data_IF_908834768957
#
_entry.id   IF_908834768957
#
_cell.length_a   1.000
_cell.length_b   1.000
_cell.length_c   1.000
_cell.angle_alpha   90.00
_cell.angle_beta   90.00
_cell.angle_gamma   90.00
#
_symmetry.space_group_name_H-M   'P 1'
#
loop_
_entity.id
_entity.type
_entity.pdbx_description
1 polymer ?
#
# COMPACT_ATOMS: atom_id res chain seq x y z
N UNK A 1 16.60 -8.92 -5.15
CA UNK A 1 17.60 -8.28 -4.93
C UNK A 1 17.98 -6.60 -6.14
N UNK A 2 17.76 -6.47 -7.45
CA UNK A 2 17.82 -5.16 -8.37
C UNK A 2 17.02 -3.98 -7.84
N UNK A 3 16.18 -4.11 -6.78
CA UNK A 3 15.39 -2.85 -6.79
C UNK A 3 15.89 -2.46 -4.86
N UNK A 4 16.35 -3.16 -4.65
CA UNK A 4 17.22 -2.97 -2.99
C UNK A 4 18.30 -1.98 -3.09
N UNK A 5 19.62 -2.50 -4.35
CA UNK A 5 20.73 -1.54 -4.70
C UNK A 5 20.09 -0.10 -5.05
N UNK A 6 19.04 -0.33 -6.28
CA UNK A 6 18.75 0.98 -6.54
C UNK A 6 18.41 2.16 -5.69
N UNK A 7 17.14 1.66 -4.69
CA UNK A 7 16.81 2.71 -3.32
C UNK A 7 17.88 2.87 -2.58
N UNK A 8 18.94 1.75 -2.45
CA UNK A 8 20.03 2.20 -0.91
C UNK A 8 20.67 3.31 -1.73
N UNK A 9 20.99 3.47 -2.93
CA UNK A 9 21.58 3.87 -3.69
C UNK A 9 21.24 5.79 -3.84
N UNK A 10 19.86 6.19 -4.13
CA UNK A 10 19.19 7.37 -4.27
C UNK A 10 18.90 7.63 -2.94
N UNK A 11 18.49 6.85 -1.96
CA UNK A 11 18.24 7.73 -0.49
C UNK A 11 18.89 7.57 0.94
N UNK A 12 20.08 6.71 0.59
CA UNK A 12 20.90 6.82 1.59
C UNK A 12 21.55 8.48 1.86
N UNK A 13 21.54 8.95 0.88
CA UNK A 13 22.44 10.47 0.84
C UNK A 13 22.03 11.59 2.01
N UNK A 14 20.31 11.51 2.17
CA UNK A 14 19.42 12.80 2.99
C UNK A 14 18.91 12.89 3.58
N UNK A 15 18.29 11.70 3.78
CA UNK A 15 16.81 11.16 4.67
C UNK A 15 16.89 10.05 4.98
N UNK A 16 16.57 10.48 6.97
CA UNK A 16 15.83 8.99 7.81
C UNK A 16 15.05 8.52 7.34
N UNK A 17 15.14 6.87 7.59
CA UNK A 17 14.18 6.27 6.95
C UNK A 17 12.93 6.19 8.03
N UNK A 18 12.72 6.84 9.02
CA UNK A 18 11.39 7.32 9.92
C UNK A 18 11.09 8.22 8.94
N UNK A 19 11.52 9.34 8.37
CA UNK A 19 11.25 10.63 7.95
C UNK A 19 10.52 10.19 6.57
N UNK A 20 10.97 9.31 6.04
CA UNK A 20 10.16 8.67 4.93
C UNK A 20 8.88 7.87 5.05
N UNK A 21 9.08 6.95 6.01
CA UNK A 21 7.68 6.64 6.79
C UNK A 21 7.40 7.25 6.92
N UNK A 22 6.88 8.72 7.66
CA UNK A 22 6.02 9.90 8.38
C UNK A 22 5.56 10.44 7.12
N UNK A 23 6.39 11.10 6.20
CA UNK A 23 5.98 11.52 5.31
C UNK A 23 5.00 11.03 4.36
N UNK A 24 5.54 9.87 3.84
CA UNK A 24 4.84 8.44 2.54
C UNK A 24 3.36 8.82 3.68
N UNK A 25 3.14 8.18 4.83
CA UNK A 25 1.89 8.22 6.05
C UNK A 25 1.03 9.54 5.71
N UNK A 26 1.78 10.53 6.03
CA UNK A 26 1.07 12.04 5.55
C UNK A 26 0.75 12.10 4.19
N UNK A 27 1.67 11.86 3.50
CA UNK A 27 1.08 11.96 1.84
C UNK A 27 -0.35 11.04 1.45
N UNK A 28 -0.02 9.39 1.85
CA UNK A 28 -1.08 8.96 2.03
C UNK A 28 -2.63 9.20 2.39
N UNK A 29 -2.57 10.05 3.94
CA UNK A 29 -3.36 10.81 4.54
C UNK A 29 -4.17 11.14 4.09
N UNK A 30 -3.65 11.98 3.41
CA UNK A 30 -4.01 13.88 2.79
C UNK A 30 -4.73 13.21 1.51
N UNK A 31 -3.80 12.70 0.69
CA UNK A 31 -4.71 11.50 -0.74
C UNK A 31 -5.75 11.10 -0.25
N UNK A 32 -6.18 10.28 0.29
CA UNK A 32 -7.39 9.60 1.01
C UNK A 32 -8.63 11.04 1.46
N UNK A 33 -8.23 11.62 2.08
CA UNK A 33 -8.98 12.72 2.40
C UNK A 33 -9.26 13.57 1.13
N UNK A 34 -8.50 14.11 0.22
CA UNK A 34 -8.52 14.57 -1.29
C UNK A 34 -9.43 13.44 -2.11
N UNK A 35 -9.18 12.21 -1.61
CA UNK A 35 -10.46 11.46 -2.61
C UNK A 35 -11.55 11.75 -2.07
N UNK A 36 -11.78 11.76 -0.85
CA UNK A 36 -13.01 11.63 -0.29
C UNK A 36 -13.95 13.12 -0.33
N UNK A 37 -13.16 13.67 -0.57
CA UNK A 37 -13.65 15.47 -1.20
C UNK A 37 -14.28 15.13 -2.58
N UNK A 38 -13.51 14.48 -3.62
CA UNK A 38 -14.09 14.50 -4.90
C UNK A 38 -15.66 14.08 -5.40
N UNK A 39 -16.10 15.17 -5.99
CA UNK A 39 -17.68 15.02 -6.01
C UNK A 39 -18.43 15.53 -4.68
N UNK A 40 -18.02 15.85 -3.91
CA UNK A 40 -18.89 16.62 -3.07
C UNK A 40 -18.18 18.33 -3.32
N UNK A 41 -17.11 18.30 -2.97
CA UNK A 41 -16.12 19.68 -2.72
C UNK A 41 -15.63 20.25 -4.10
N UNK A 42 -15.17 19.18 -4.99
CA UNK A 42 -14.53 19.40 -6.18
C UNK A 42 -14.70 18.46 -7.27
N UNK A 43 -14.97 19.19 -8.21
CA UNK A 43 -15.98 18.27 -9.46
C UNK A 43 -15.11 17.23 -9.94
N UNK A 44 -16.33 16.28 -10.18
CA UNK A 44 -15.75 15.02 -10.68
C UNK A 44 -15.02 15.13 -12.25
N UNK A 45 -13.78 15.22 -12.47
CA UNK A 45 -13.08 14.96 -13.28
C UNK A 45 -11.70 13.77 -13.27
N UNK A 46 -11.90 13.04 -14.41
CA UNK A 46 -10.88 12.06 -14.69
C UNK A 46 -9.80 12.23 -14.34
N UNK A 47 -9.38 13.36 -14.53
CA UNK A 47 -7.68 13.54 -14.84
C UNK A 47 -6.89 13.94 -13.08
N UNK A 48 -8.54 14.77 -12.15
CA UNK A 48 -7.92 15.07 -10.99
C UNK A 48 -7.88 13.68 -10.01
N UNK A 49 -8.87 12.35 -10.70
CA UNK A 49 -8.63 11.69 -9.72
C UNK A 49 -7.48 10.75 -10.30
N UNK A 50 -6.90 10.37 -11.44
CA UNK A 50 -5.77 10.14 -11.69
C UNK A 50 -4.48 11.25 -10.87
N UNK A 51 -4.66 12.35 -11.22
CA UNK A 51 -3.56 12.80 -10.25
C UNK A 51 -3.46 12.38 -8.59
N UNK A 52 -4.51 12.32 -7.68
CA UNK A 52 -4.93 12.07 -6.82
C UNK A 52 -4.48 10.20 -6.64
N UNK A 53 -4.84 9.26 -7.63
CA UNK A 53 -4.70 8.36 -7.40
C UNK A 53 -3.10 7.92 -7.47
N UNK A 54 -2.81 8.42 -8.82
CA UNK A 54 -1.02 8.36 -8.93
C UNK A 54 -0.24 8.75 -7.66
N UNK A 55 -0.74 9.66 -6.82
CA UNK A 55 0.49 10.11 -5.45
C UNK A 55 -0.49 9.17 -4.73
N UNK A 56 -1.23 8.79 -4.22
CA UNK A 56 -1.36 7.41 -3.14
C UNK A 56 -0.44 6.33 -3.65
N UNK A 57 -0.53 5.99 -4.67
CA UNK A 57 -0.07 4.91 -5.27
C UNK A 57 1.86 4.93 -5.46
N UNK A 58 2.50 6.14 -5.18
CA UNK A 58 3.74 6.57 -5.63
C UNK A 58 3.65 6.78 -3.90
N UNK A 59 3.09 6.88 -3.13
CA UNK A 59 3.41 7.49 -1.25
C UNK A 59 3.31 5.80 -0.91
N UNK A 60 2.14 4.70 -1.63
CA UNK A 60 2.35 3.60 -0.34
C UNK A 60 3.20 2.80 -1.40
N UNK A 61 3.97 3.02 -2.67
CA UNK A 61 5.28 2.51 -2.94
C UNK A 61 6.56 2.79 -2.02
N UNK A 62 6.05 4.10 -1.86
CA UNK A 62 7.56 4.48 -0.95
C UNK A 62 7.52 3.68 0.37
N UNK A 63 6.41 3.69 1.14
CA UNK A 63 6.50 2.63 2.41
C UNK A 63 6.67 1.44 2.13
N UNK A 64 6.32 0.76 1.31
CA UNK A 64 6.35 -0.93 0.98
C UNK A 64 8.01 -0.87 1.25
N UNK A 65 8.79 -0.03 0.02
CA UNK A 65 10.17 -0.24 -0.18
C UNK A 65 10.70 -0.19 1.00
N UNK A 66 10.41 0.92 1.76
CA UNK A 66 10.81 1.54 3.13
C UNK A 66 11.21 0.28 4.21
N UNK A 67 9.71 -0.26 4.40
CA UNK A 67 9.42 -1.05 5.27
C UNK A 67 10.63 -2.68 4.80
N UNK A 68 10.56 -3.19 3.22
CA UNK A 68 11.49 -4.17 2.48
C UNK A 68 13.00 -3.95 3.03
N UNK A 69 13.70 -2.48 3.12
CA UNK A 69 14.68 -2.39 3.44
C UNK A 69 14.60 -2.38 5.09
N UNK A 70 14.17 -1.98 5.83
CA UNK A 70 14.48 -2.08 7.35
C UNK A 70 14.26 -3.61 7.80
N UNK A 71 13.52 -4.50 7.05
CA UNK A 71 13.28 -6.08 7.52
C UNK A 71 14.88 -6.82 6.92
N UNK A 72 15.35 -6.10 5.82
CA UNK A 72 16.69 -6.91 4.77
C UNK A 72 17.86 -6.38 5.93
N UNK A 73 17.49 -5.07 6.76
CA UNK A 73 18.83 -4.74 7.60
C UNK A 73 18.62 -5.55 8.88
N UNK A 74 17.45 -5.71 9.47
CA UNK A 74 16.96 -6.57 10.78
C UNK A 74 17.81 -7.95 10.69
N UNK A 75 17.59 -8.61 9.40
CA UNK A 75 18.37 -10.04 8.99
C UNK A 75 19.57 -10.05 8.65
N UNK A 76 20.20 -9.05 8.45
CA UNK A 76 21.45 -8.89 7.78
C UNK A 76 21.99 -8.37 9.86
N UNK A 77 21.75 -8.02 10.44
CA UNK A 77 22.14 -8.16 12.08
C UNK A 77 21.97 -8.99 12.62
N UNK A 78 20.77 -9.72 12.26
CA UNK A 78 20.48 -11.70 13.05
C UNK A 78 22.07 -12.47 12.43
N UNK A 79 21.83 -12.40 11.11
CA UNK A 79 23.20 -12.90 10.61
C UNK A 79 24.56 -12.85 10.91
N UNK A 80 24.88 -11.30 11.33
CA UNK A 80 25.89 -10.99 12.12
C UNK A 80 26.18 -11.57 13.23
N UNK A 81 25.14 -11.56 14.11
CA UNK A 81 24.88 -11.81 15.42
C UNK A 81 25.34 -13.51 15.75
N UNK A 82 24.76 -14.15 15.43
CA UNK A 82 24.11 -15.32 15.18
C UNK A 82 25.11 -16.15 14.54
N UNK A 83 25.94 -15.84 13.50
CA UNK A 83 26.71 -16.88 12.37
C UNK A 83 26.00 -17.75 11.85
N UNK A 84 24.64 -18.02 11.62
CA UNK A 84 23.79 -18.67 10.95
C UNK A 84 22.77 -18.22 9.91
N UNK A 85 22.91 -18.70 9.04
CA UNK A 85 22.05 -18.14 7.91
C UNK A 85 21.19 -18.23 7.96
N UNK A 86 19.78 -17.62 8.18
CA UNK A 86 17.94 -17.53 7.99
C UNK A 86 17.23 -16.86 7.48
N UNK A 87 18.10 -16.39 6.47
CA UNK A 87 18.02 -16.06 4.30
C UNK A 87 15.98 -16.18 4.23
N UNK A 88 16.77 -17.61 4.06
CA UNK A 88 15.34 -18.39 2.94
C UNK A 88 14.11 -18.13 3.90
N UNK A 89 13.84 -18.83 5.56
CA UNK A 89 13.46 -19.12 6.39
C UNK A 89 12.34 -17.61 6.46
N UNK A 90 13.19 -16.41 6.65
CA UNK A 90 12.34 -15.38 7.23
C UNK A 90 12.03 -14.52 5.33
N UNK A 91 12.41 -15.19 4.01
CA UNK A 91 11.93 -14.87 2.84
C UNK A 91 10.85 -15.35 2.62
N UNK A 92 10.55 -17.12 3.13
CA UNK A 92 9.50 -17.74 3.07
C UNK A 92 8.04 -16.95 4.02
N UNK A 93 8.80 -16.85 5.28
CA UNK A 93 7.58 -16.24 6.03
C UNK A 93 6.95 -14.70 5.74
N UNK A 94 7.73 -13.80 4.90
CA UNK A 94 7.46 -12.23 3.99
C UNK A 94 7.02 -12.94 3.29
N UNK A 95 7.06 -13.73 2.18
CA UNK A 95 6.10 -14.16 0.82
C UNK A 95 4.88 -14.58 1.66
N UNK A 96 4.33 -15.84 2.61
CA UNK A 96 3.69 -16.03 3.08
C UNK A 96 2.51 -15.15 3.54
N UNK A 97 3.31 -13.88 4.39
CA UNK A 97 2.60 -12.91 4.88
C UNK A 97 1.92 -12.05 3.67
N UNK A 98 2.65 -11.77 2.80
CA UNK A 98 1.77 -10.84 1.73
C UNK A 98 1.16 -11.85 1.14
N UNK A 99 1.14 -13.10 0.79
CA UNK A 99 0.17 -13.85 0.55
C UNK A 99 -0.80 -13.74 1.42
N UNK A 100 -0.96 -14.05 2.67
CA UNK A 100 -2.14 -13.90 3.27
C UNK A 100 -2.82 -12.89 3.60
N UNK A 101 -1.88 -11.27 3.39
CA UNK A 101 -2.39 -10.16 3.84
C UNK A 101 -3.43 -10.13 1.93
N UNK A 102 -2.68 -10.39 0.97
CA UNK A 102 -3.89 -10.20 -0.45
C UNK A 102 -5.24 -11.25 -0.50
N UNK A 103 -5.36 -12.24 0.29
CA UNK A 103 -6.83 -12.92 0.89
C UNK A 103 -7.26 -12.35 1.40
N UNK A 104 -6.74 -11.61 2.39
CA UNK A 104 -7.56 -10.74 3.38
C UNK A 104 -7.75 -9.52 2.84
N UNK A 105 -7.26 -8.50 1.81
CA UNK A 105 -7.57 -7.69 1.21
C UNK A 105 -8.86 -7.72 0.38
N UNK A 106 -8.57 -8.78 -0.72
CA UNK A 106 -10.30 -9.39 -1.23
C UNK A 106 -10.91 -9.73 -0.30
N UNK A 107 -11.08 -10.06 0.49
CA UNK A 107 -12.14 -10.45 1.30
C UNK A 107 -12.89 -9.52 1.67
N UNK A 108 -11.90 -8.47 2.37
CA UNK A 108 -12.97 -7.03 3.01
C UNK A 108 -13.49 -6.15 1.90
N UNK A 109 -12.31 -6.25 0.83
CA UNK A 109 -12.95 -5.62 -0.54
C UNK A 109 -14.11 -6.08 -0.66
N UNK A 110 -14.56 -7.30 -1.11
CA UNK A 110 -15.90 -8.09 -1.47
C UNK A 110 -16.75 -7.93 -0.30
N UNK A 111 -16.59 -7.85 0.94
CA UNK A 111 -17.51 -7.28 2.25
C UNK A 111 -17.97 -5.72 2.11
N UNK A 112 -17.44 -4.68 1.85
CA UNK A 112 -17.51 -3.76 1.40
C UNK A 112 -18.28 -3.37 0.47
N UNK A 113 -18.10 -4.02 -0.71
CA UNK A 113 -19.83 -4.16 -1.70
C UNK A 113 -20.83 -4.65 -1.20
N UNK A 114 -20.93 -5.92 -0.38
CA UNK A 114 -22.10 -6.36 -0.22
C UNK A 114 -22.33 -5.34 0.90
N UNK A 115 -21.83 -4.79 1.51
CA UNK A 115 -22.80 -3.98 3.09
C UNK A 115 -22.89 -2.92 2.24
N UNK A 116 -22.92 -2.16 1.29
CA UNK A 116 -22.57 -0.84 0.12
C UNK A 116 -24.01 -1.25 -0.69
N UNK A 117 -24.50 -2.54 -0.64
CA UNK A 117 -25.34 -2.94 -1.48
C UNK A 117 -25.31 -2.68 -2.96
N UNK A 118 -24.30 -2.48 -3.39
CA UNK A 118 -23.74 -1.94 -4.93
C UNK A 118 -23.35 -3.24 -5.45
N UNK A 119 -23.41 -4.66 -4.57
CA UNK A 119 -22.34 -5.71 -5.16
C UNK A 119 -23.25 -6.33 -6.69
N UNK A 120 -24.71 -5.84 -6.41
CA UNK A 120 -25.46 -6.56 -7.80
C UNK A 120 -24.78 -5.50 -8.81
N UNK A 121 -25.06 -4.13 -8.71
CA UNK A 121 -24.55 -3.46 -9.78
C UNK A 121 -23.01 -3.71 -10.56
N UNK A 122 -22.03 -3.91 -9.29
CA UNK A 122 -20.36 -4.10 -9.50
C UNK A 122 -20.29 -5.68 -10.52
N UNK A 123 -21.21 -6.16 -9.89
CA UNK A 123 -21.07 -7.50 -10.62
C UNK A 123 -21.63 -7.65 -12.20
N UNK A 124 -22.70 -6.84 -12.44
CA UNK A 124 -22.82 -6.27 -14.14
C UNK A 124 -21.91 -5.46 -14.30
N UNK A 125 -21.50 -4.42 -13.99
CA UNK A 125 -20.16 -3.74 -14.83
C UNK A 125 -18.88 -4.71 -14.79
N UNK A 126 -18.64 -5.82 -14.05
CA UNK A 126 -17.24 -6.67 -13.88
C UNK A 126 -17.97 -7.50 -15.67
N UNK A 127 -19.13 -7.91 -15.62
CA UNK A 127 -19.89 -8.77 -16.93
C UNK A 127 -19.60 -7.80 -18.21
N UNK A 128 -19.62 -6.59 -18.62
CA UNK A 128 -19.98 -5.60 -19.56
C UNK A 128 -17.97 -5.59 -19.29
N UNK A 129 -17.33 -5.46 -18.60
CA UNK A 129 -16.02 -5.50 -18.75
C UNK A 129 -15.20 -6.31 -19.32
N UNK A 130 -15.49 -7.89 -18.87
CA UNK A 130 -15.35 -8.83 -19.47
C UNK A 130 -15.75 -9.36 -21.11
N UNK A 131 -16.47 -8.72 -21.42
CA UNK A 131 -17.42 -8.55 -22.83
C UNK A 131 -16.73 -7.64 -23.87
N UNK A 132 -15.98 -6.22 -23.19
CA UNK A 132 -15.24 -5.72 -23.82
C UNK A 132 -13.58 -6.37 -23.84
N UNK A 133 -13.33 -7.11 -23.48
CA UNK A 133 -11.95 -7.79 -23.02
C UNK A 133 -11.95 -8.74 -23.97
N UNK A 134 -12.89 -9.26 -24.32
CA UNK A 134 -13.69 -10.54 -25.56
C UNK A 134 -13.50 -9.90 -27.10
N UNK A 135 -13.98 -8.80 -26.98
CA UNK A 135 -14.14 -7.75 -28.57
C UNK A 135 -15.54 -7.52 -28.90
N UNK A 136 -16.29 -7.95 -28.26
CA UNK A 136 -17.91 -8.33 -28.12
C UNK A 136 -18.16 -6.31 -28.34
N UNK A 137 -17.86 -5.75 -27.01
CA UNK A 137 -17.85 -4.25 -27.14
C UNK A 137 -16.84 -3.43 -26.75
N UNK A 138 -16.85 -2.14 -27.97
CA UNK A 138 -16.51 -1.03 -27.83
C UNK A 138 -15.68 -0.77 -26.65
N UNK A 139 -14.85 -0.21 -25.87
CA UNK A 139 -14.62 0.14 -24.72
C UNK A 139 -15.50 1.91 -24.25
N UNK A 140 -15.86 2.47 -25.12
CA UNK A 140 -17.21 3.26 -25.60
C UNK A 140 -18.30 3.28 -24.76
N UNK A 141 -19.01 1.81 -25.21
CA UNK A 141 -20.07 1.41 -25.09
C UNK A 141 -20.44 0.95 -23.42
N UNK A 142 -19.11 0.59 -23.10
CA UNK A 142 -19.00 0.11 -21.82
C UNK A 142 -19.11 1.16 -20.58
N UNK A 143 -18.37 2.15 -20.94
CA UNK A 143 -18.47 3.39 -20.07
C UNK A 143 -19.74 3.87 -20.04
N UNK A 144 -20.83 3.96 -21.21
CA UNK A 144 -21.91 4.81 -21.26
C UNK A 144 -23.08 3.79 -20.57
N UNK A 145 -22.90 2.14 -20.97
CA UNK A 145 -23.45 1.58 -20.14
C UNK A 145 -22.99 1.62 -18.51
N UNK A 146 -21.94 1.51 -18.00
CA UNK A 146 -21.83 1.43 -16.81
C UNK A 146 -22.64 2.67 -16.30
N UNK A 147 -21.97 4.05 -17.18
CA UNK A 147 -22.52 4.84 -16.01
C UNK A 147 -24.09 5.26 -16.47
N UNK A 148 -25.05 4.63 -16.91
CA UNK A 148 -26.43 4.28 -16.89
C UNK A 148 -26.57 3.30 -15.45
N UNK A 149 -25.67 2.16 -15.32
CA UNK A 149 -26.21 1.18 -14.21
C UNK A 149 -25.33 2.22 -12.59
N UNK A 150 -24.40 2.78 -12.67
CA UNK A 150 -23.90 4.10 -11.62
C UNK A 150 -25.35 4.78 -11.24
N UNK A 151 -25.62 5.51 -12.78
CA UNK A 151 -27.23 6.24 -11.96
C UNK A 151 -27.85 6.02 -11.49
N UNK A 152 -28.30 4.46 -11.48
CA UNK A 152 -29.46 3.68 -10.88
C UNK A 152 -28.65 3.46 -9.36
N UNK A 153 -27.39 3.38 -8.85
CA UNK A 153 -26.95 3.76 -7.32
C UNK A 153 -27.03 4.60 -6.68
N UNK A 154 -27.89 4.70 -5.76
CA UNK A 154 -28.09 5.93 -4.75
C UNK A 154 -26.77 6.42 -3.98
N UNK A 155 -26.81 7.97 -3.82
CA UNK A 155 -26.03 8.89 -3.22
C UNK A 155 -25.53 7.60 -1.98
N UNK A 156 -26.56 7.42 -1.12
CA UNK A 156 -25.88 7.06 0.20
C UNK A 156 -24.92 5.59 -0.21
N UNK A 157 -25.59 4.66 -1.08
CA UNK A 157 -24.88 3.56 -1.59
C UNK A 157 -23.64 3.93 -1.76
N UNK A 158 -23.30 4.82 -3.12
CA UNK A 158 -21.88 5.47 -3.32
C UNK A 158 -21.04 6.12 -2.34
N UNK A 159 -22.05 6.59 -1.23
CA UNK A 159 -20.92 7.34 -0.34
C UNK A 159 -20.40 5.94 1.00
N UNK A 160 -21.21 5.24 1.35
CA UNK A 160 -20.48 3.80 1.92
C UNK A 160 -19.63 3.16 1.29
N UNK A 161 -19.83 2.72 0.00
CA UNK A 161 -18.99 2.30 -0.90
C UNK A 161 -17.39 2.85 -0.62
N UNK A 162 -17.38 4.22 -1.05
CA UNK A 162 -16.64 5.16 -0.70
C UNK A 162 -15.38 5.38 0.49
N UNK A 163 -16.60 5.53 1.83
CA UNK A 163 -16.28 5.13 2.85
C UNK A 163 -15.41 4.32 2.94
N UNK A 164 -15.92 2.82 2.94
CA UNK A 164 -15.48 1.56 3.53
C UNK A 164 -14.00 1.66 2.47
N UNK A 165 -13.98 1.67 1.17
CA UNK A 165 -12.55 1.83 0.63
C UNK A 165 -11.38 2.38 1.28
N UNK A 166 -11.88 4.10 1.50
CA UNK A 166 -10.98 4.79 1.77
C UNK A 166 -10.34 4.62 3.54
N UNK A 167 -11.58 3.85 4.22
CA UNK A 167 -11.42 3.80 5.64
C UNK A 167 -10.45 3.01 5.74
N UNK A 168 -10.38 1.55 5.34
CA UNK A 168 -9.79 0.92 5.71
C UNK A 168 -8.38 0.54 5.45
N UNK A 169 -7.66 1.16 4.12
CA UNK A 169 -6.16 1.87 4.58
C UNK A 169 -6.04 2.92 5.08
N UNK A 170 -6.39 3.36 5.11
CA UNK A 170 -5.92 4.52 6.30
C UNK A 170 -5.36 4.11 7.33
N UNK A 171 -6.36 3.25 8.15
CA UNK A 171 -6.53 2.52 9.38
C UNK A 171 -5.38 1.45 9.61
N UNK A 172 -5.39 0.93 8.41
CA UNK A 172 -4.24 -0.30 7.97
C UNK A 172 -2.74 0.57 8.51
N UNK A 173 -2.63 1.73 7.55
CA UNK A 173 -1.98 2.33 7.35
C UNK A 173 -1.57 3.04 9.07
N UNK A 174 -1.88 3.75 9.15
CA UNK A 174 -2.46 4.27 10.24
C UNK A 174 -1.47 3.28 11.61
N UNK A 175 -2.17 2.06 11.88
CA UNK A 175 -1.86 1.45 12.86
C UNK A 175 -0.31 0.48 12.51
N UNK A 176 -0.22 0.89 11.04
CA UNK A 176 1.70 0.26 10.50
C UNK A 176 2.24 1.55 10.97
N UNK A 177 2.10 2.79 11.17
CA UNK A 177 2.93 3.64 11.57
C UNK A 177 2.87 3.85 13.16
N UNK A 178 1.88 3.53 13.43
CA UNK A 178 2.20 3.44 15.46
C UNK A 178 2.78 2.64 15.75
N UNK A 179 2.55 0.86 15.20
CA UNK A 179 3.86 -0.14 15.31
C UNK A 179 5.20 0.18 15.29
N UNK A 180 5.85 0.86 13.82
CA UNK A 180 7.14 0.93 13.35
C UNK A 180 7.44 2.06 14.61
N UNK A 181 6.51 3.46 15.02
CA UNK A 181 7.30 4.02 15.92
C UNK A 181 7.35 3.60 16.83
N UNK A 182 6.48 2.55 17.77
CA UNK A 182 6.52 2.18 18.83
C UNK A 182 7.63 1.01 19.24
N UNK A 183 7.41 0.30 17.62
CA UNK A 183 8.38 -1.51 18.19
C UNK A 183 9.34 -1.48 17.98
N UNK A 184 9.61 -0.80 16.93
CA UNK A 184 10.92 -0.74 15.60
C UNK A 184 12.10 0.26 16.94
N UNK A 185 13.33 -0.68 17.55
CA UNK A 185 14.26 -0.53 18.40
C UNK A 185 15.54 -0.53 17.77
N UNK A 186 15.44 -0.83 16.26
CA UNK A 186 16.71 -0.64 15.71
C UNK A 186 17.11 -0.01 14.55
N UNK A 187 16.92 1.47 15.10
CA UNK A 187 17.67 3.08 14.37
C UNK A 187 18.62 3.50 13.86
N UNK A 188 19.00 3.96 12.79
CA UNK A 188 20.19 3.75 11.93
C UNK A 188 21.58 3.88 12.73
N UNK A 189 21.53 4.41 14.30
CA UNK A 189 22.67 4.77 14.89
C UNK A 189 22.94 3.66 15.57
N UNK A 190 21.67 2.80 16.16
CA UNK A 190 22.08 1.59 16.72
C UNK A 190 22.34 0.50 15.83
N UNK A 191 22.35 0.66 14.55
CA UNK A 191 22.65 -0.26 13.53
C UNK A 191 24.21 0.22 13.43
N UNK A 192 24.37 1.15 13.13
CA UNK A 192 25.88 1.92 13.13
C UNK A 192 26.85 1.29 14.35
N UNK A 193 26.30 1.52 15.46
CA UNK A 193 26.98 1.27 16.88
C UNK A 193 27.29 -0.45 17.04
N UNK A 194 26.25 -0.99 16.81
CA UNK A 194 26.13 -2.63 16.69
C UNK A 194 27.16 -3.45 15.91
N UNK A 195 27.36 -2.55 13.94
CA UNK A 195 27.96 -2.81 13.43
C UNK A 195 29.39 -2.53 13.89
N UNK A 196 29.86 -0.98 14.24
CA UNK A 196 31.18 -1.17 15.07
C UNK A 196 31.48 -2.24 16.18
N UNK A 197 30.76 -2.65 17.22
CA UNK A 197 31.15 -3.47 17.79
C UNK A 197 31.43 -4.77 17.57
N UNK A 198 30.78 -5.11 16.38
CA UNK A 198 31.08 -6.51 15.85
C UNK A 198 32.07 -6.76 15.06
N UNK A 199 32.40 -5.42 13.98
CA UNK A 199 33.69 -5.33 13.26
C UNK A 199 35.56 -4.78 14.73
N UNK A 200 35.03 -4.50 15.60
CA UNK A 200 36.22 -4.39 16.50
C UNK A 200 35.86 -5.76 17.22
N UNK A 201 34.79 -6.73 18.02
CA UNK A 201 35.15 -7.76 18.28
C UNK A 201 35.55 -8.76 17.20
N UNK A 202 35.63 -8.79 15.80
CA UNK A 202 36.38 -9.91 14.91
C UNK A 202 38.29 -9.57 14.75
N UNK A 203 38.49 -8.04 15.64
CA UNK A 203 40.10 -7.30 15.00
C UNK A 203 40.51 -8.46 16.00
N UNK A 204 40.27 -9.20 17.21
CA UNK A 204 41.01 -10.04 18.11
C UNK A 204 41.26 -11.21 17.59
#
# INVERSE_FOLDING_TARGET
>A
MFEIAFCNKLLSSKFTRNQIITAATIITVIGYMLFMSVGYILPKSIILLNIIGFLIFFSQGAFNMTMIVMLNNTIEYDEVRFHERHDSIISAVRFFATKLASAVDQAVVALILIISNIYAISQKISGLEIKAGIGELTSENVIVQADKFIQTADAGQRFILRLGIVAVPVISIGAAYILIKRKYIIDERKYEELVEEIKSTNKK
#
